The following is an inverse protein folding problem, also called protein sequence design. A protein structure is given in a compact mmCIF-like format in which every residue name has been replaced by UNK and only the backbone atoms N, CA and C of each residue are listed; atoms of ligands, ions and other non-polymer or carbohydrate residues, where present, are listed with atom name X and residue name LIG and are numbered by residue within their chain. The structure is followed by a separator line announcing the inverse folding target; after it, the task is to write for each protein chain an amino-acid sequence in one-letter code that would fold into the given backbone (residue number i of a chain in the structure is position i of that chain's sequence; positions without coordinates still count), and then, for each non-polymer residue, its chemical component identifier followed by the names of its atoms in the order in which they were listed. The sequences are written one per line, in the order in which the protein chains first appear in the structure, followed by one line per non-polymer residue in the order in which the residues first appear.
data_IF_564769588121
#
_entry.id   IF_564769588121
#
_cell.length_a   1.000
_cell.length_b   1.000
_cell.length_c   1.000
_cell.angle_alpha   90.00
_cell.angle_beta   90.00
_cell.angle_gamma   90.00
#
_symmetry.space_group_name_H-M   'P 1'
#
loop_
_entity.id
_entity.type
_entity.pdbx_description
1 polymer ?
#
# COMPACT_ATOMS: atom_id res chain seq x y z
N UNK A 1 -21.93 -40.76 9.80
CA UNK A 1 -21.61 -40.09 8.55
C UNK A 1 -22.88 -38.30 8.57
N UNK A 2 -22.42 -37.50 8.79
CA UNK A 2 -23.36 -36.26 9.22
C UNK A 2 -23.80 -35.67 7.73
N UNK A 3 -23.56 -36.50 6.68
CA UNK A 3 -23.98 -36.00 4.80
C UNK A 3 -25.15 -36.73 4.57
N UNK A 4 -26.18 -36.00 4.80
CA UNK A 4 -27.27 -36.10 4.33
C UNK A 4 -27.86 -35.16 3.66
N UNK A 5 -26.99 -34.89 2.41
CA UNK A 5 -26.80 -33.45 1.17
C UNK A 5 -27.87 -32.43 1.28
N UNK A 6 -28.78 -32.95 1.28
CA UNK A 6 -30.37 -32.51 1.37
C UNK A 6 -31.50 -32.15 2.02
N UNK A 7 -31.20 -32.76 3.37
CA UNK A 7 -32.34 -32.78 4.23
C UNK A 7 -32.06 -31.77 4.91
N UNK A 8 -33.17 -30.55 5.01
CA UNK A 8 -33.12 -29.35 5.95
C UNK A 8 -34.26 -30.03 6.70
N UNK A 9 -34.13 -29.26 8.13
CA UNK A 9 -34.84 -29.71 9.07
C UNK A 9 -36.57 -29.44 8.59
N UNK A 10 -37.67 -29.94 9.45
CA UNK A 10 -38.70 -30.17 8.69
C UNK A 10 -39.42 -28.64 8.58
N UNK A 11 -39.87 -27.61 7.97
CA UNK A 11 -40.26 -26.13 7.56
C UNK A 11 -39.53 -25.46 7.13
N UNK A 12 -37.83 -25.84 6.88
CA UNK A 12 -36.79 -24.88 6.38
C UNK A 12 -36.74 -25.56 5.03
N UNK A 13 -37.27 -23.99 3.81
CA UNK A 13 -36.91 -24.14 2.53
C UNK A 13 -35.49 -24.18 1.95
N UNK A 14 -34.44 -23.05 3.28
CA UNK A 14 -33.39 -23.28 2.17
C UNK A 14 -31.99 -22.95 3.71
N UNK A 15 -31.29 -23.48 3.28
CA UNK A 15 -30.00 -23.67 4.20
C UNK A 15 -29.45 -21.86 4.32
N UNK A 16 -29.91 -21.29 3.95
CA UNK A 16 -29.46 -19.77 3.78
C UNK A 16 -30.16 -19.14 5.39
N UNK A 17 -29.21 -18.98 6.48
CA UNK A 17 -30.32 -18.37 7.51
C UNK A 17 -29.95 -16.88 7.78
N UNK A 18 -28.94 -15.90 7.06
CA UNK A 18 -28.42 -14.69 7.18
C UNK A 18 -27.58 -14.16 5.95
N UNK A 19 -27.91 -13.13 5.33
CA UNK A 19 -26.87 -12.74 4.51
C UNK A 19 -26.54 -10.91 5.06
N UNK A 20 -25.65 -10.60 5.08
CA UNK A 20 -24.93 -9.20 5.53
C UNK A 20 -23.74 -8.75 4.01
N UNK A 21 -24.34 -7.32 4.46
CA UNK A 21 -23.64 -6.60 3.05
C UNK A 21 -23.06 -5.87 3.78
N UNK A 22 -21.42 -5.72 3.85
CA UNK A 22 -20.76 -5.02 4.43
C UNK A 22 -20.09 -3.79 3.53
N UNK A 23 -20.34 -2.34 3.72
CA UNK A 23 -20.35 -1.62 2.44
C UNK A 23 -18.69 -0.48 3.17
N UNK A 24 -18.32 0.16 2.37
CA UNK A 24 -16.79 0.94 2.97
C UNK A 24 -15.45 0.43 2.54
N UNK A 25 -15.80 -1.04 2.53
CA UNK A 25 -14.10 -1.70 2.07
C UNK A 25 -13.73 -1.26 0.69
N UNK A 26 -14.19 -1.06 -0.05
CA UNK A 26 -13.81 -0.46 -1.27
C UNK A 26 -13.10 1.54 -1.31
N UNK A 27 -14.17 2.21 -0.46
CA UNK A 27 -13.48 3.50 -0.25
C UNK A 27 -12.18 3.52 0.88
N UNK A 28 -12.41 2.47 1.53
CA UNK A 28 -11.09 2.69 2.37
C UNK A 28 -10.05 2.18 1.83
N UNK A 29 -9.90 1.32 0.84
CA UNK A 29 -9.20 0.32 -0.12
C UNK A 29 -8.39 1.62 -0.64
N UNK A 30 -9.26 2.12 -1.75
CA UNK A 30 -9.05 3.20 -2.38
C UNK A 30 -8.37 4.75 -1.70
N UNK A 31 -8.57 5.18 -0.49
CA UNK A 31 -8.23 6.40 0.14
C UNK A 31 -6.66 5.69 0.93
N UNK A 32 -6.83 4.54 1.29
CA UNK A 32 -5.04 4.47 1.50
C UNK A 32 -4.59 3.05 0.74
N UNK A 33 -4.77 3.31 -0.06
CA UNK A 33 -4.12 2.40 -1.57
C UNK A 33 -2.35 2.67 -1.31
N UNK A 34 -1.93 4.03 -1.51
CA UNK A 34 -0.86 4.35 -1.10
C UNK A 34 -0.05 4.35 0.01
N UNK A 35 -0.12 3.86 1.12
CA UNK A 35 0.08 4.09 2.37
C UNK A 35 -0.39 2.81 3.09
N UNK A 36 -1.27 2.25 2.69
CA UNK A 36 -1.80 0.25 3.59
C UNK A 36 -0.03 -0.03 3.34
N UNK A 37 0.52 -0.40 4.39
CA UNK A 37 1.16 -1.34 4.17
C UNK A 37 1.14 -3.05 4.49
N UNK A 38 -0.73 -3.27 4.71
CA UNK A 38 -1.22 -4.51 4.64
C UNK A 38 -1.88 -5.24 3.55
N UNK A 39 -1.68 -4.31 2.19
CA UNK A 39 -2.08 -4.78 1.03
C UNK A 39 -2.28 -5.89 0.38
N UNK A 40 -3.27 -6.44 0.48
CA UNK A 40 -4.65 -5.56 0.35
C UNK A 40 -5.46 -5.51 1.57
N UNK A 41 -6.44 -4.55 1.64
CA UNK A 41 -6.87 -3.83 2.92
C UNK A 41 -7.76 -5.40 3.50
N UNK A 42 -6.91 -5.07 5.06
CA UNK A 42 -7.35 -6.17 5.99
C UNK A 42 -8.89 -6.34 6.71
N UNK A 43 -9.85 -7.04 6.53
CA UNK A 43 -11.25 -7.11 7.02
C UNK A 43 -11.39 -7.96 8.23
N UNK A 44 -11.80 -7.64 9.76
CA UNK A 44 -12.24 -8.64 10.46
C UNK A 44 -13.64 -8.50 10.59
N UNK A 45 -14.45 -9.79 10.72
CA UNK A 45 -15.40 -9.97 11.02
C UNK A 45 -16.37 -10.64 12.45
N UNK A 46 -16.85 -10.35 13.30
CA UNK A 46 -16.49 -10.67 14.65
C UNK A 46 -18.19 -11.53 14.52
N UNK A 47 -18.43 -12.57 14.42
CA UNK A 47 -19.78 -13.47 14.83
C UNK A 47 -19.53 -14.45 16.25
N UNK A 48 -20.57 -13.97 16.83
CA UNK A 48 -21.07 -15.29 18.05
C UNK A 48 -22.38 -16.49 17.71
N UNK A 49 -22.22 -17.73 18.29
CA UNK A 49 -23.54 -17.90 18.52
C UNK A 49 -23.20 -18.76 19.68
N UNK A 50 -24.23 -18.58 20.80
CA UNK A 50 -24.83 -18.95 22.02
C UNK A 50 -25.07 -20.41 22.32
N UNK A 51 -25.26 -20.79 23.19
CA UNK A 51 -25.77 -21.93 23.92
C UNK A 51 -27.40 -22.25 23.44
N UNK A 52 -27.96 -21.19 23.27
CA UNK A 52 -29.62 -20.83 22.85
C UNK A 52 -30.01 -20.82 21.68
N UNK A 53 -28.80 -21.02 21.00
CA UNK A 53 -28.73 -20.79 19.58
C UNK A 53 -28.72 -19.90 18.53
N UNK A 54 -28.61 -18.80 19.51
CA UNK A 54 -28.86 -17.43 18.51
C UNK A 54 -27.47 -17.26 18.30
N UNK A 55 -27.67 -16.63 16.69
CA UNK A 55 -26.03 -15.91 15.94
C UNK A 55 -26.38 -14.48 16.03
N UNK A 56 -25.31 -13.88 16.68
CA UNK A 56 -24.83 -12.87 16.58
C UNK A 56 -23.78 -12.28 15.19
N UNK A 57 -24.26 -11.44 14.96
CA UNK A 57 -22.94 -10.76 14.34
C UNK A 57 -22.51 -9.35 14.98
N UNK A 58 -21.67 -9.20 15.38
CA UNK A 58 -21.30 -8.42 16.57
C UNK A 58 -20.62 -6.81 15.80
N UNK A 59 -19.85 -7.15 14.87
CA UNK A 59 -18.93 -5.85 14.47
C UNK A 59 -17.97 -6.43 13.07
N UNK A 60 -17.78 -5.41 12.09
CA UNK A 60 -17.18 -5.82 10.97
C UNK A 60 -16.26 -4.55 10.85
N UNK A 61 -14.54 -4.92 11.21
CA UNK A 61 -13.75 -3.81 10.91
C UNK A 61 -13.03 -3.79 9.42
N UNK A 62 -12.52 -2.94 9.16
CA UNK A 62 -11.39 -2.45 8.25
C UNK A 62 -10.21 -2.17 9.13
N UNK A 63 -9.11 -2.77 8.48
CA UNK A 63 -7.63 -2.23 9.25
C UNK A 63 -6.58 -1.85 8.48
N UNK A 64 -6.13 -0.80 8.57
CA UNK A 64 -5.37 0.08 7.66
C UNK A 64 -3.98 0.34 8.73
N UNK A 65 -3.15 -0.08 8.17
CA UNK A 65 -1.73 -0.33 8.57
C UNK A 65 -0.70 0.99 7.49
N UNK A 66 -0.21 1.62 8.43
CA UNK A 66 0.87 3.14 7.66
C UNK A 66 2.11 2.64 8.68
N UNK A 67 2.92 2.97 7.96
CA UNK A 67 4.18 3.51 8.02
C UNK A 67 4.52 5.37 8.17
N UNK A 68 5.40 5.90 9.17
CA UNK A 68 5.21 7.25 9.13
C UNK A 68 6.67 7.61 9.24
N UNK A 69 7.46 8.17 8.75
CA UNK A 69 9.37 8.57 8.99
C UNK A 69 8.92 10.05 9.29
N UNK A 70 9.85 10.30 10.09
CA UNK A 70 9.98 11.14 10.88
C UNK A 70 11.45 11.84 10.93
N UNK A 71 11.30 12.71 10.03
CA UNK A 71 12.70 13.53 9.95
C UNK A 71 13.59 13.99 11.09
N UNK A 72 14.76 13.46 11.29
CA UNK A 72 15.27 13.69 12.53
C UNK A 72 16.51 14.96 12.45
N UNK A 73 16.20 16.10 13.09
CA UNK A 73 17.07 17.16 12.70
C UNK A 73 18.98 16.56 12.92
N UNK A 74 18.95 16.47 11.85
CA UNK A 74 20.93 16.59 11.75
C UNK A 74 21.43 17.91 12.26
N UNK A 75 22.35 18.21 13.31
CA UNK A 75 23.28 18.87 13.79
C UNK A 75 24.21 19.43 12.73
N UNK A 76 23.99 20.03 11.36
CA UNK A 76 24.81 20.57 10.71
C UNK A 76 26.16 21.21 11.80
N UNK A 77 27.00 20.43 12.18
CA UNK A 77 28.30 21.40 12.79
C UNK A 77 28.92 22.09 12.13
N UNK A 78 28.65 23.60 12.43
CA UNK A 78 29.02 24.77 11.69
C UNK A 78 30.67 24.41 11.17
N UNK A 79 30.68 24.03 10.17
CA UNK A 79 32.63 24.46 9.98
C UNK A 79 32.56 25.96 9.46
N UNK A 80 33.02 26.48 10.43
CA UNK A 80 33.33 28.37 10.88
C UNK A 80 34.77 28.03 10.16
N UNK A 81 35.21 28.94 9.02
CA UNK A 81 36.42 29.64 8.80
C UNK A 81 37.62 28.61 8.66
N UNK A 82 38.08 28.68 6.95
CA UNK A 82 39.46 29.19 6.67
C UNK A 82 39.39 29.87 5.75
N UNK A 83 39.42 31.13 5.63
CA UNK A 83 40.23 32.03 4.80
C UNK A 83 41.46 31.27 4.12
N UNK A 84 41.19 30.35 2.49
CA UNK A 84 42.47 30.21 1.93
C UNK A 84 42.19 30.95 0.48
N UNK A 85 43.59 31.97 0.42
CA UNK A 85 44.01 32.93 -0.34
C UNK A 85 44.20 32.54 -2.01
N UNK A 86 43.93 32.97 -2.79
CA UNK A 86 44.15 32.91 -4.21
C UNK A 86 45.59 32.83 -4.29
N UNK A 87 45.68 31.85 -5.17
CA UNK A 87 46.88 31.44 -6.21
C UNK A 87 46.47 31.32 -7.55
N UNK A 88 47.08 31.91 -8.94
CA UNK A 88 47.01 31.77 -10.23
C UNK A 88 48.30 30.64 -10.56
N UNK A 89 47.72 29.87 -11.24
CA UNK A 89 48.49 29.52 -12.53
C UNK A 89 48.23 28.85 -13.32
N UNK A 90 47.89 29.31 -14.51
CA UNK A 90 47.46 28.71 -15.42
C UNK A 90 48.53 27.38 -16.29
N UNK A 91 48.33 26.32 -16.48
CA UNK A 91 48.73 25.46 -17.48
C UNK A 91 47.70 24.62 -18.54
N UNK A 92 47.74 24.78 -19.91
CA UNK A 92 46.82 24.50 -20.93
C UNK A 92 46.47 22.45 -21.17
N UNK A 93 45.68 22.83 -21.81
CA UNK A 93 45.30 21.77 -22.95
C UNK A 93 44.24 21.13 -22.93
N UNK A 94 42.92 21.19 -22.87
CA UNK A 94 41.59 20.73 -23.60
C UNK A 94 41.45 20.97 -24.71
N UNK A 95 41.39 20.29 -25.82
CA UNK A 95 41.06 20.50 -27.17
C UNK A 95 39.72 20.26 -27.29
N UNK A 96 39.71 21.31 -27.62
CA UNK A 96 37.69 21.13 -28.76
C UNK A 96 38.11 21.12 -29.80
N UNK A 97 37.28 19.73 -30.41
CA UNK A 97 36.77 19.66 -31.36
C UNK A 97 35.35 18.68 -31.27
N UNK A 98 34.45 19.69 -32.18
CA UNK A 98 33.10 19.05 -32.03
C UNK A 98 33.60 18.34 -33.43
N UNK A 99 32.32 16.88 -33.26
CA UNK A 99 32.19 16.84 -34.76
C UNK A 99 30.66 15.66 -34.67
N UNK A 100 29.53 15.88 -35.11
CA UNK A 100 28.34 15.80 -35.73
C UNK A 100 28.12 14.27 -36.25
N UNK A 101 27.28 13.19 -35.65
CA UNK A 101 26.64 12.22 -36.62
C UNK A 101 25.14 11.64 -36.26
N UNK A 102 25.04 12.10 -37.90
CA UNK A 102 22.94 11.51 -38.51
C UNK A 102 22.34 10.59 -37.34
N UNK A 103 21.05 10.65 -37.76
CA UNK A 103 19.92 9.85 -37.56
C UNK A 103 19.79 8.79 -38.30
N UNK A 104 19.04 7.40 -38.06
CA UNK A 104 18.75 7.10 -38.86
C UNK A 104 17.91 5.50 -38.55
N UNK A 105 16.49 5.15 -39.20
CA UNK A 105 15.69 4.08 -39.11
C UNK A 105 15.71 2.96 -38.43
N UNK A 106 14.18 2.42 -38.37
CA UNK A 106 13.36 2.68 -38.48
C UNK A 106 11.74 1.98 -37.75
N UNK A 107 10.63 2.62 -38.04
CA UNK A 107 9.19 2.00 -37.47
C UNK A 107 8.93 0.67 -37.61
N UNK A 108 7.85 0.20 -37.26
CA UNK A 108 7.36 -0.87 -37.27
C UNK A 108 5.92 -1.10 -36.64
N UNK A 109 4.82 -1.32 -37.37
CA UNK A 109 3.19 -1.41 -36.88
C UNK A 109 3.21 -3.05 -36.05
#
# INVERSE_FOLDING_TARGET
AYESEHHLPPGVTSPLIAQYQISGLTDASEKYSSRNLSSPIKANVHFSLSRSGILSLDRADAVIEITEWVEVPRKNLTVENSTISSNVTDESSATNNSEENSEGVQSDS
#
